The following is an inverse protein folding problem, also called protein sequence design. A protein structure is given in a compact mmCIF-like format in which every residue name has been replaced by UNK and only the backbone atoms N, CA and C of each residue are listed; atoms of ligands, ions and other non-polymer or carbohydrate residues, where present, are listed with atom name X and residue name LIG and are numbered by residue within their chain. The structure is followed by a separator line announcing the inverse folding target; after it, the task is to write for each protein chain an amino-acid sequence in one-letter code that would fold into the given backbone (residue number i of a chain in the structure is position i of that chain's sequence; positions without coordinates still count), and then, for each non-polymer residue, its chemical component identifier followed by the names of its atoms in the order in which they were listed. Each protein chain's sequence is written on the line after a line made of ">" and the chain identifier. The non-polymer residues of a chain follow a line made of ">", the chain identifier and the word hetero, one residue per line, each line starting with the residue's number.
data_IF_902675907215
#
_entry.id   IF_902675907215
#
_cell.length_a   1.000
_cell.length_b   1.000
_cell.length_c   1.000
_cell.angle_alpha   90.00
_cell.angle_beta   90.00
_cell.angle_gamma   90.00
#
_symmetry.space_group_name_H-M   'P 1'
#
loop_
_entity.id
_entity.type
_entity.pdbx_description
1 polymer ?
#
# COMPACT_ATOMS: atom_id res chain seq x y z
N UNK A 1 39.28 51.39 58.43
CA UNK A 1 39.99 52.07 57.98
C UNK A 1 40.02 51.87 56.48
N UNK A 2 39.69 52.00 54.96
CA UNK A 2 40.05 51.26 53.42
C UNK A 2 39.68 50.54 53.07
N UNK A 3 38.23 50.81 52.54
CA UNK A 3 37.72 49.91 51.57
C UNK A 3 38.47 49.23 50.48
N UNK A 4 38.55 48.54 49.59
CA UNK A 4 38.91 47.98 48.63
C UNK A 4 37.67 47.09 47.64
N UNK A 5 37.47 47.95 46.50
CA UNK A 5 36.48 47.50 45.75
C UNK A 5 37.39 46.43 44.72
N UNK A 6 36.52 45.35 44.50
CA UNK A 6 36.99 44.14 43.26
C UNK A 6 36.09 44.09 42.76
N UNK A 7 36.40 44.62 41.32
CA UNK A 7 35.32 44.63 40.32
C UNK A 7 35.71 42.67 39.71
N UNK A 8 34.39 42.16 39.55
CA UNK A 8 34.60 41.19 38.96
C UNK A 8 33.72 41.14 37.74
N UNK A 9 34.85 40.85 36.51
CA UNK A 9 34.51 40.45 35.03
C UNK A 9 33.78 39.59 35.03
N UNK A 10 32.35 39.16 35.14
CA UNK A 10 31.68 37.87 34.53
C UNK A 10 31.83 38.02 32.94
N UNK A 11 32.50 36.73 32.57
CA UNK A 11 32.77 36.19 31.33
C UNK A 11 31.10 35.29 30.85
N UNK A 12 30.38 36.33 30.37
CA UNK A 12 29.18 35.29 29.92
C UNK A 12 29.57 34.02 28.87
N UNK A 13 30.15 32.98 29.10
CA UNK A 13 30.10 31.93 27.87
C UNK A 13 28.78 31.49 27.25
N UNK A 14 28.65 31.95 25.93
CA UNK A 14 27.35 31.41 25.11
C UNK A 14 27.83 29.90 24.96
N UNK A 15 27.14 28.74 25.86
CA UNK A 15 27.09 27.64 25.47
C UNK A 15 25.68 27.76 24.21
N UNK A 16 26.33 27.60 22.64
CA UNK A 16 25.49 27.13 21.88
C UNK A 16 24.79 25.36 22.12
N UNK A 17 23.52 24.77 22.66
CA UNK A 17 23.40 24.10 22.92
C UNK A 17 22.40 23.64 21.71
N UNK A 18 23.02 22.25 20.86
CA UNK A 18 22.80 21.89 19.86
C UNK A 18 21.31 21.16 20.72
N UNK A 19 20.02 21.72 20.54
CA UNK A 19 18.65 20.97 20.65
C UNK A 19 17.96 19.79 19.72
N UNK A 20 19.10 18.93 20.07
CA UNK A 20 17.90 17.45 19.49
C UNK A 20 16.43 17.79 19.59
N UNK A 21 15.74 17.19 18.18
CA UNK A 21 14.40 17.73 18.24
C UNK A 21 13.59 16.50 19.21
N UNK A 22 13.31 17.18 19.94
CA UNK A 22 12.37 15.89 20.80
C UNK A 22 11.33 15.74 20.28
N UNK A 23 11.06 13.89 20.32
CA UNK A 23 9.78 13.64 19.51
C UNK A 23 8.83 14.42 20.47
N UNK A 24 7.87 14.90 19.97
CA UNK A 24 6.94 15.53 20.43
C UNK A 24 5.58 14.54 20.33
N UNK A 25 5.51 14.06 21.40
CA UNK A 25 3.84 12.85 21.96
C UNK A 25 2.88 14.14 21.50
N UNK A 26 2.19 14.58 20.29
CA UNK A 26 0.98 14.98 19.87
C UNK A 26 0.10 14.48 21.05
N UNK A 27 0.21 14.84 22.28
CA UNK A 27 -1.58 14.11 23.21
C UNK A 27 -2.56 15.26 22.17
N UNK A 28 -3.31 14.58 21.49
CA UNK A 28 -4.55 15.44 20.65
C UNK A 28 -5.34 15.35 22.43
N UNK A 29 -5.68 16.17 23.08
CA UNK A 29 -6.68 16.60 23.99
C UNK A 29 -7.57 17.49 23.02
N UNK A 30 -8.84 17.23 22.89
CA UNK A 30 -10.46 17.03 22.40
C UNK A 30 -9.81 18.63 21.63
N UNK A 31 -9.87 19.02 20.11
CA UNK A 31 -9.77 19.86 19.57
C UNK A 31 -10.67 19.69 18.53
N UNK A 32 -11.28 21.09 17.93
CA UNK A 32 -12.40 21.08 16.90
C UNK A 32 -12.04 20.56 16.13
N UNK A 33 -13.34 19.38 15.20
CA UNK A 33 -12.92 18.47 14.59
C UNK A 33 -12.43 19.00 13.11
N UNK A 34 -11.10 18.58 12.15
CA UNK A 34 -10.51 19.44 11.26
C UNK A 34 -11.69 19.11 9.69
N UNK A 35 -12.00 19.95 9.15
CA UNK A 35 -12.88 19.76 8.29
C UNK A 35 -11.96 18.84 7.25
N UNK A 36 -13.09 18.12 6.30
CA UNK A 36 -12.65 17.23 5.51
C UNK A 36 -12.25 17.82 4.21
N UNK A 37 -10.56 17.67 3.98
CA UNK A 37 -10.47 18.02 2.59
C UNK A 37 -8.85 16.85 2.27
N UNK A 38 -9.37 16.45 0.78
CA UNK A 38 -7.91 15.55 0.56
C UNK A 38 -6.82 16.16 0.79
N UNK A 39 -6.37 17.47 0.60
CA UNK A 39 -4.95 17.95 1.40
C UNK A 39 -4.55 17.24 3.01
N UNK A 40 -5.80 17.45 3.75
CA UNK A 40 -5.41 17.02 4.79
C UNK A 40 -5.42 15.69 5.09
N UNK A 41 -6.24 14.28 4.30
CA UNK A 41 -6.09 12.94 4.00
C UNK A 41 -4.61 12.75 3.62
N UNK A 42 -4.10 13.45 2.75
CA UNK A 42 -2.91 13.12 1.77
C UNK A 42 -1.54 13.54 3.07
N UNK A 43 -2.06 14.88 3.36
CA UNK A 43 -1.15 15.05 4.89
C UNK A 43 -0.73 14.02 5.95
N UNK A 44 -2.01 13.74 6.61
CA UNK A 44 -2.02 13.06 7.47
C UNK A 44 -1.21 11.46 7.05
N UNK A 45 -1.78 10.98 5.91
CA UNK A 45 -1.11 9.69 5.42
C UNK A 45 0.19 9.70 5.12
N UNK A 46 0.54 10.87 4.47
CA UNK A 46 2.12 11.05 4.22
C UNK A 46 3.03 10.90 5.81
N UNK A 47 2.35 11.37 6.66
CA UNK A 47 3.25 11.81 8.09
C UNK A 47 3.07 10.62 8.55
N UNK A 48 2.04 9.47 8.38
CA UNK A 48 2.44 7.77 8.78
C UNK A 48 3.37 7.67 8.08
N UNK A 49 3.99 7.39 6.63
CA UNK A 49 4.71 6.79 6.47
C UNK A 49 6.56 7.78 6.40
N UNK A 50 6.59 8.72 6.86
CA UNK A 50 7.41 10.00 7.52
C UNK A 50 7.73 9.95 8.58
N UNK A 51 6.96 9.19 9.49
CA UNK A 51 7.01 10.14 11.47
C UNK A 51 7.42 8.34 12.01
N UNK A 52 6.96 7.46 11.30
CA UNK A 52 7.02 6.13 11.68
C UNK A 52 7.75 5.19 11.21
N UNK A 53 8.79 5.25 10.60
CA UNK A 53 9.75 5.09 9.35
C UNK A 53 10.87 4.48 11.28
N UNK A 54 10.89 3.04 11.03
CA UNK A 54 12.02 2.57 11.99
C UNK A 54 13.39 3.59 12.06
N UNK A 55 13.89 3.71 12.61
CA UNK A 55 15.19 5.16 12.85
C UNK A 55 16.52 4.31 12.42
N UNK A 56 16.87 3.15 12.65
CA UNK A 56 17.96 2.46 12.44
C UNK A 56 18.13 1.41 10.66
N UNK A 57 16.70 1.40 10.81
CA UNK A 57 16.64 0.32 9.31
C UNK A 57 15.37 0.92 8.31
N UNK A 58 14.88 2.06 8.14
CA UNK A 58 14.27 2.97 7.74
C UNK A 58 12.68 1.82 6.79
N UNK A 59 12.71 0.65 7.73
CA UNK A 59 11.96 0.09 7.70
C UNK A 59 9.85 0.86 7.77
N UNK A 60 8.92 0.44 7.44
CA UNK A 60 8.11 0.64 7.75
C UNK A 60 7.06 -0.29 8.58
N UNK A 61 6.41 0.03 9.48
CA UNK A 61 5.79 -0.81 10.49
C UNK A 61 4.44 -1.10 9.67
N UNK A 62 3.99 -2.30 10.00
CA UNK A 62 3.08 -3.03 9.12
C UNK A 62 1.46 -2.73 9.45
N UNK A 63 1.76 -1.94 11.10
CA UNK A 63 0.97 -1.18 11.99
C UNK A 63 1.73 -0.09 13.02
N UNK A 64 0.18 0.94 13.32
CA UNK A 64 0.91 1.55 14.20
C UNK A 64 -0.52 2.04 14.85
N UNK A 65 -0.40 2.11 16.16
CA UNK A 65 0.18 2.50 17.21
C UNK A 65 0.40 0.93 17.24
N UNK A 66 0.12 -0.27 17.45
CA UNK A 66 0.04 -1.84 17.44
C UNK A 66 1.72 -2.18 16.88
N UNK A 67 2.83 -1.94 17.59
CA UNK A 67 4.06 -2.37 16.99
C UNK A 67 4.41 -4.04 16.80
N UNK A 68 4.83 -4.56 15.39
CA UNK A 68 5.14 -5.87 15.81
C UNK A 68 5.86 -6.69 15.06
N UNK A 69 5.93 -5.89 13.63
CA UNK A 69 7.20 -6.29 12.90
C UNK A 69 6.83 -4.67 11.62
N UNK A 70 8.07 -5.10 10.86
CA UNK A 70 7.79 -4.39 9.35
C UNK A 70 7.22 -5.22 8.20
N UNK A 71 6.28 -4.13 7.15
CA UNK A 71 6.01 -4.73 5.92
C UNK A 71 6.85 -4.39 4.71
N UNK A 72 7.41 -5.23 3.86
CA UNK A 72 7.81 -4.80 2.80
C UNK A 72 7.36 -4.43 1.85
N UNK A 73 5.74 -4.26 1.78
CA UNK A 73 4.89 -3.59 0.82
C UNK A 73 4.79 -2.18 1.20
N UNK A 74 4.60 -2.07 3.07
CA UNK A 74 4.30 -0.87 3.12
C UNK A 74 5.37 -0.05 3.33
N UNK A 75 7.02 -0.53 3.28
CA UNK A 75 8.05 0.16 2.69
C UNK A 75 8.24 0.46 1.16
N UNK A 76 7.75 -0.06 0.74
CA UNK A 76 7.65 0.12 -0.65
C UNK A 76 6.72 1.52 -1.27
N UNK A 77 5.73 1.63 -0.61
CA UNK A 77 4.72 2.47 -0.62
C UNK A 77 4.75 3.73 0.41
N UNK A 78 5.90 3.54 1.41
CA UNK A 78 6.76 4.72 2.11
C UNK A 78 7.52 5.01 0.60
N UNK A 79 8.67 4.41 0.12
CA UNK A 79 9.31 5.20 -0.76
C UNK A 79 8.46 6.24 -1.63
N UNK A 80 7.12 5.87 -2.29
CA UNK A 80 6.79 6.13 -3.21
C UNK A 80 5.90 7.61 -2.26
N UNK A 81 5.73 7.48 -1.33
CA UNK A 81 5.11 8.46 -0.67
C UNK A 81 5.42 9.27 -0.50
N UNK A 82 7.50 9.49 -0.26
CA UNK A 82 8.48 10.31 -0.33
C UNK A 82 8.64 11.44 -1.47
N UNK A 83 8.03 10.57 -2.51
CA UNK A 83 7.88 11.48 -3.68
C UNK A 83 6.59 12.51 -3.63
N UNK A 84 5.69 11.96 -3.36
CA UNK A 84 4.58 12.37 -3.18
C UNK A 84 4.33 13.82 -2.22
N UNK A 85 5.47 13.45 -0.92
CA UNK A 85 5.62 14.05 -0.12
C UNK A 85 6.46 15.76 -0.88
N UNK A 86 7.20 15.48 -1.21
CA UNK A 86 8.11 16.61 -1.89
C UNK A 86 7.48 17.22 -2.83
N UNK A 87 6.30 17.21 -3.84
CA UNK A 87 5.57 17.65 -4.66
C UNK A 87 4.64 17.94 -4.39
N UNK A 88 3.95 17.68 -2.85
CA UNK A 88 3.26 18.29 -1.90
C UNK A 88 3.65 19.46 -1.31
N UNK A 89 5.02 19.86 -1.10
CA UNK A 89 5.71 20.78 -0.37
C UNK A 89 5.91 19.98 1.18
N UNK A 90 5.37 18.74 1.63
CA UNK A 90 5.23 18.50 2.80
C UNK A 90 7.05 18.19 2.93
N UNK A 91 8.16 18.05 2.54
CA UNK A 91 9.51 17.51 2.43
C UNK A 91 10.58 18.21 1.90
N UNK A 92 11.28 18.56 2.04
CA UNK A 92 12.08 19.19 1.09
C UNK A 92 12.61 18.08 0.14
N UNK A 93 12.76 18.41 -1.54
CA UNK A 93 13.58 17.09 -1.84
C UNK A 93 14.98 16.00 -1.48
N UNK A 94 15.88 16.93 -0.73
CA UNK A 94 16.66 16.61 -0.69
C UNK A 94 16.59 15.83 1.00
N UNK A 95 15.51 16.24 1.58
CA UNK A 95 15.39 15.00 2.57
C UNK A 95 14.92 14.04 2.50
N UNK A 96 13.73 14.16 1.47
CA UNK A 96 13.64 12.74 0.68
C UNK A 96 14.56 11.86 -0.04
N UNK A 97 15.09 12.34 -0.74
CA UNK A 97 16.23 11.69 -1.64
C UNK A 97 17.33 11.20 -0.30
N UNK A 98 17.53 11.94 0.76
CA UNK A 98 18.40 11.56 1.87
C UNK A 98 18.02 10.34 2.45
N UNK A 99 16.75 10.19 2.59
CA UNK A 99 15.94 9.14 3.49
C UNK A 99 16.21 8.27 2.35
N UNK A 100 15.25 8.14 1.64
CA UNK A 100 15.03 7.25 0.27
C UNK A 100 16.77 6.45 -0.91
N UNK A 101 17.79 7.09 -0.15
CA UNK A 101 19.21 6.80 -0.09
C UNK A 101 19.54 5.79 0.85
N UNK A 102 19.17 6.07 1.80
CA UNK A 102 19.31 5.47 2.64
C UNK A 102 18.90 4.23 3.47
N UNK A 103 17.55 4.05 2.99
CA UNK A 103 16.33 2.61 2.79
C UNK A 103 16.58 1.91 1.56
N UNK A 104 17.39 2.53 0.75
CA UNK A 104 17.76 1.40 -0.53
C UNK A 104 19.16 0.97 -0.07
N UNK A 105 20.06 1.79 0.62
CA UNK A 105 21.22 1.16 0.68
C UNK A 105 21.19 -0.31 2.07
N UNK A 106 20.06 0.42 3.31
CA UNK A 106 19.75 -0.94 4.08
C UNK A 106 19.17 -2.05 3.27
N UNK A 107 18.51 -1.93 1.97
CA UNK A 107 17.62 -2.97 1.54
C UNK A 107 18.42 -3.64 0.63
N UNK A 108 19.77 -3.14 0.42
CA UNK A 108 20.75 -4.00 -0.50
C UNK A 108 21.63 -4.43 0.14
N UNK A 109 21.69 -4.04 1.72
CA UNK A 109 23.15 -4.44 2.48
C UNK A 109 22.11 -6.02 3.19
N UNK A 110 21.08 -5.95 3.10
CA UNK A 110 20.07 -6.56 4.02
C UNK A 110 20.01 -8.49 3.61
N UNK A 111 20.38 -9.00 4.59
CA UNK A 111 21.18 -10.51 4.38
C UNK A 111 20.23 -11.60 3.44
N UNK A 112 20.78 -11.68 2.62
CA UNK A 112 20.30 -13.04 1.33
C UNK A 112 20.61 -14.40 1.94
N UNK A 113 20.03 -15.32 1.67
CA UNK A 113 20.10 -16.65 2.00
C UNK A 113 19.10 -17.66 2.02
N UNK A 114 19.26 -18.92 2.42
CA UNK A 114 18.25 -19.88 2.23
C UNK A 114 17.77 -20.33 3.69
N UNK A 115 18.70 -19.57 4.62
CA UNK A 115 18.62 -19.83 5.88
C UNK A 115 17.00 -20.06 6.66
N UNK A 116 16.80 -20.89 7.53
CA UNK A 116 15.16 -20.26 8.51
C UNK A 116 15.11 -19.21 9.17
N UNK A 117 16.29 -18.73 10.02
CA UNK A 117 16.48 -17.39 10.40
C UNK A 117 17.79 -16.59 9.80
N UNK A 118 17.64 -15.01 10.72
CA UNK A 118 19.23 -14.39 10.27
C UNK A 118 19.20 -13.93 9.06
N UNK A 119 18.08 -13.68 7.89
CA UNK A 119 18.19 -13.88 6.40
C UNK A 119 16.62 -12.91 6.67
N UNK A 120 16.82 -12.00 5.82
CA UNK A 120 15.78 -10.80 5.11
C UNK A 120 14.85 -11.38 3.90
N UNK A 121 15.78 -11.78 3.06
CA UNK A 121 15.21 -12.94 1.85
C UNK A 121 16.15 -13.68 1.04
N UNK A 122 15.69 -13.78 0.02
CA UNK A 122 16.09 -15.15 -0.58
C UNK A 122 15.82 -14.70 -2.39
N UNK A 123 16.99 -14.71 -3.23
CA UNK A 123 16.72 -15.05 -4.46
C UNK A 123 17.04 -13.31 -4.87
N UNK A 124 16.83 -12.36 -4.40
CA UNK A 124 16.32 -10.55 -4.22
C UNK A 124 15.13 -10.53 -4.37
N UNK A 125 14.23 -11.63 -3.75
CA UNK A 125 12.71 -11.61 -2.91
C UNK A 125 13.22 -11.22 -1.31
N UNK A 126 12.15 -10.47 -0.94
CA UNK A 126 12.06 -10.65 0.90
C UNK A 126 10.88 -11.26 1.05
N UNK A 127 11.30 -11.42 2.94
CA UNK A 127 9.98 -12.16 3.34
C UNK A 127 8.87 -10.87 3.77
N UNK A 128 7.74 -11.39 3.72
CA UNK A 128 7.00 -10.55 4.09
C UNK A 128 6.91 -9.76 4.76
N UNK A 129 7.21 -10.06 6.19
CA UNK A 129 7.24 -9.23 7.31
C UNK A 129 8.62 -9.70 7.88
N UNK A 130 9.67 -8.64 8.48
CA UNK A 130 10.96 -8.81 9.30
C UNK A 130 10.41 -8.10 10.30
N UNK A 131 11.75 -8.24 11.62
CA UNK A 131 11.86 -7.88 12.58
C UNK A 131 12.33 -6.49 12.37
N UNK A 132 11.84 -5.49 13.47
CA UNK A 132 12.00 -4.02 13.76
C UNK A 132 13.40 -4.06 13.81
N UNK A 133 14.25 -5.06 14.77
CA UNK A 133 15.30 -5.05 15.38
C UNK A 133 16.80 -4.96 14.45
N UNK A 134 16.60 -6.40 13.61
CA UNK A 134 17.40 -6.17 12.91
C UNK A 134 17.34 -6.98 11.26
N UNK A 135 15.79 -6.27 10.64
CA UNK A 135 15.08 -6.65 9.13
C UNK A 135 15.33 -7.75 8.66
N UNK A 136 15.27 -8.99 9.75
CA UNK A 136 15.59 -10.20 9.55
C UNK A 136 13.93 -10.87 9.45
N UNK A 137 13.78 -12.08 9.07
CA UNK A 137 12.72 -12.43 8.80
C UNK A 137 11.96 -12.52 9.92
N UNK A 138 10.39 -12.08 10.14
CA UNK A 138 9.62 -12.35 11.01
C UNK A 138 9.38 -13.46 11.60
N UNK A 139 9.84 -14.81 12.44
CA UNK A 139 9.19 -15.93 13.04
C UNK A 139 9.21 -16.47 11.40
N UNK A 140 8.00 -17.24 10.91
CA UNK A 140 7.87 -18.31 10.08
C UNK A 140 7.10 -17.86 8.88
N UNK A 141 7.15 -16.43 8.04
CA UNK A 141 6.77 -15.82 7.10
C UNK A 141 6.77 -16.09 6.10
N UNK A 142 6.40 -16.26 4.92
CA UNK A 142 6.85 -16.85 3.69
C UNK A 142 7.76 -15.50 3.14
N UNK A 143 8.73 -15.94 2.47
CA UNK A 143 9.23 -14.93 1.05
C UNK A 143 8.25 -15.11 -0.45
N UNK A 144 8.04 -13.26 0.09
CA UNK A 144 6.55 -12.92 -0.04
C UNK A 144 6.78 -12.46 -1.89
N UNK A 145 6.42 -13.18 -2.85
CA UNK A 145 6.46 -12.81 -4.48
C UNK A 145 5.69 -11.10 -4.78
N UNK A 146 4.85 -11.35 -4.21
CA UNK A 146 3.90 -9.26 -4.12
C UNK A 146 4.26 -8.77 -3.08
N UNK A 147 4.56 -8.84 -2.13
CA UNK A 147 5.05 -8.04 -1.18
C UNK A 147 6.38 -7.34 -2.06
N UNK A 148 7.18 -8.18 -2.57
CA UNK A 148 8.70 -7.78 -3.24
C UNK A 148 8.28 -7.23 -3.95
N UNK A 149 7.52 -7.84 -4.60
CA UNK A 149 6.66 -6.69 -6.22
C UNK A 149 6.34 -5.24 -6.01
N UNK A 150 5.91 -4.98 -4.56
CA UNK A 150 5.33 -3.60 -4.13
C UNK A 150 6.35 -2.53 -3.85
N UNK A 151 7.24 -3.56 -3.10
CA UNK A 151 8.63 -2.91 -3.05
C UNK A 151 9.21 -2.07 -4.02
N UNK A 152 9.73 -3.14 -5.20
CA UNK A 152 10.15 -2.89 -5.93
C UNK A 152 9.68 -2.08 -6.82
N UNK A 153 8.19 -1.77 -6.83
CA UNK A 153 7.30 -0.44 -7.77
C UNK A 153 7.96 0.28 -7.10
N UNK A 154 7.59 1.00 -5.56
CA UNK A 154 8.52 2.07 -5.02
C UNK A 154 9.85 2.40 -5.05
N UNK A 155 10.58 1.05 -5.01
CA UNK A 155 12.60 1.22 -5.77
C UNK A 155 12.03 1.91 -7.03
N UNK A 156 11.52 1.27 -8.17
CA UNK A 156 11.42 2.13 -9.25
C UNK A 156 11.10 3.23 -9.68
N UNK A 157 9.57 3.31 -8.60
CA UNK A 157 9.21 4.95 -8.89
C UNK A 157 10.42 5.94 -8.21
N UNK A 158 11.19 5.75 -7.34
CA UNK A 158 12.85 6.81 -6.60
C UNK A 158 13.21 6.66 -7.58
N UNK A 159 13.58 5.80 -8.56
CA UNK A 159 14.79 5.75 -9.67
C UNK A 159 14.28 6.81 -10.50
N UNK A 160 13.23 7.01 -11.05
CA UNK A 160 13.11 7.85 -12.10
C UNK A 160 12.52 9.28 -11.82
N UNK A 161 12.04 9.41 -10.43
CA UNK A 161 11.80 10.99 -9.43
C UNK A 161 13.56 11.58 -9.62
N UNK A 162 14.55 10.50 -8.49
CA UNK A 162 15.62 11.54 -8.54
C UNK A 162 16.46 11.33 -9.49
N UNK A 163 16.62 12.32 -10.36
CA UNK A 163 16.80 12.62 -12.15
C UNK A 163 18.26 13.46 -12.34
N UNK A 164 18.21 14.10 -11.00
CA UNK A 164 19.43 15.44 -10.55
C UNK A 164 20.73 14.64 -10.35
N UNK A 165 22.05 15.38 -10.61
CA UNK A 165 22.99 15.19 -11.11
C UNK A 165 24.24 14.94 -9.79
N UNK A 166 23.63 15.43 -8.63
CA UNK A 166 24.29 14.98 -7.49
C UNK A 166 24.61 13.86 -7.32
N UNK A 167 25.46 13.44 -6.15
CA UNK A 167 25.71 12.08 -5.71
C UNK A 167 24.80 11.39 -5.10
N UNK A 168 23.92 12.23 -4.24
CA UNK A 168 23.05 11.33 -3.63
C UNK A 168 21.91 10.54 -4.72
N UNK A 169 21.40 11.28 -4.97
CA UNK A 169 19.97 11.03 -6.58
C UNK A 169 20.83 9.88 -7.12
N UNK A 170 21.84 10.09 -7.84
CA UNK A 170 23.16 8.87 -8.39
C UNK A 170 23.08 7.82 -7.98
N UNK A 171 23.37 7.80 -6.61
CA UNK A 171 23.05 6.72 -5.81
C UNK A 171 21.98 5.86 -5.96
N UNK A 172 20.85 6.93 -5.42
CA UNK A 172 19.77 6.18 -5.47
C UNK A 172 19.33 5.34 -6.84
N UNK A 173 19.48 6.18 -8.00
CA UNK A 173 19.81 5.88 -9.15
C UNK A 173 20.42 4.22 -9.28
N UNK A 174 21.17 4.06 -8.80
CA UNK A 174 22.25 2.90 -9.01
C UNK A 174 21.83 1.47 -8.28
N UNK A 175 21.55 2.47 -6.91
CA UNK A 175 21.00 1.05 -5.80
C UNK A 175 19.50 0.71 -6.67
N UNK A 176 18.51 1.83 -7.04
CA UNK A 176 17.52 1.07 -7.23
C UNK A 176 17.53 0.42 -8.18
N UNK A 177 18.35 0.25 -9.10
CA UNK A 177 18.96 -0.67 -10.21
C UNK A 177 19.62 -1.98 -9.96
N UNK A 178 20.36 -1.99 -8.79
CA UNK A 178 21.33 -3.47 -8.47
C UNK A 178 19.88 -4.11 -7.71
N UNK A 179 19.15 -3.45 -6.78
CA UNK A 179 18.07 -4.10 -6.19
C UNK A 179 17.03 -4.62 -7.36
N UNK A 180 16.78 -3.91 -8.39
CA UNK A 180 15.32 -4.58 -8.86
C UNK A 180 16.56 -6.36 -9.85
N UNK A 181 17.84 -5.63 -10.14
CA UNK A 181 18.30 -6.72 -11.00
C UNK A 181 18.49 -7.59 -10.64
N UNK A 182 19.01 -7.79 -9.25
CA UNK A 182 19.24 -9.23 -8.59
C UNK A 182 18.33 -10.30 -8.21
N UNK A 183 16.64 -9.68 -8.59
CA UNK A 183 15.91 -10.45 -8.42
C UNK A 183 15.46 -11.63 -9.37
N UNK A 184 15.61 -13.13 -8.87
CA UNK A 184 15.47 -14.24 -9.61
C UNK A 184 13.85 -14.75 -10.12
N UNK A 185 13.11 -13.67 -11.42
CA UNK A 185 11.81 -13.55 -11.06
C UNK A 185 11.50 -14.96 -11.51
N UNK A 186 12.19 -15.88 -12.79
CA UNK A 186 11.93 -16.97 -13.26
C UNK A 186 12.15 -18.40 -12.36
N UNK A 187 13.40 -18.18 -11.21
CA UNK A 187 13.20 -18.93 -10.10
C UNK A 187 11.63 -19.07 -9.59
N UNK A 188 10.86 -18.30 -9.08
CA UNK A 188 9.93 -18.27 -8.32
C UNK A 188 8.68 -18.81 -9.38
N UNK A 189 8.74 -19.80 -10.66
CA UNK A 189 7.09 -20.04 -11.28
C UNK A 189 7.57 -21.26 -10.90
N UNK A 190 5.87 -22.35 -10.79
CA UNK A 190 5.95 -23.22 -10.50
C UNK A 190 6.07 -24.23 -11.67
N UNK A 191 5.75 -25.29 -11.39
CA UNK A 191 5.34 -26.35 -12.42
C UNK A 191 4.50 -25.91 -13.75
N UNK A 192 3.34 -25.15 -13.24
CA UNK A 192 2.64 -25.16 -14.28
C UNK A 192 2.95 -23.49 -15.03
N UNK A 193 4.25 -22.90 -14.95
CA UNK A 193 4.95 -21.73 -15.61
C UNK A 193 3.96 -20.26 -14.48
N UNK A 194 3.43 -20.35 -13.64
CA UNK A 194 3.00 -19.44 -13.13
C UNK A 194 4.09 -19.27 -11.35
N UNK A 195 4.07 -17.82 -11.23
CA UNK A 195 4.26 -17.27 -10.10
C UNK A 195 4.24 -18.00 -8.63
N UNK A 196 4.90 -18.30 -7.88
CA UNK A 196 3.99 -19.11 -7.01
C UNK A 196 3.95 -17.63 -5.82
N UNK A 197 3.00 -17.80 -4.98
CA UNK A 197 2.43 -16.66 -3.87
C UNK A 197 3.90 -16.81 -3.06
N UNK A 198 4.17 -17.21 -2.81
CA UNK A 198 5.50 -17.38 -1.81
C UNK A 198 6.44 -18.76 -1.41
N UNK A 199 7.90 -18.91 -0.66
CA UNK A 199 8.39 -19.96 -0.59
C UNK A 199 8.86 -19.55 0.76
N UNK A 200 9.47 -21.04 1.04
CA UNK A 200 10.22 -20.89 3.09
C UNK A 200 11.39 -22.26 3.25
N UNK A 201 11.87 -21.98 3.65
CA UNK A 201 13.21 -22.34 3.46
C UNK A 201 12.82 -23.87 4.13
N UNK A 202 13.39 -24.66 3.57
CA UNK A 202 13.80 -26.15 3.70
C UNK A 202 12.36 -26.78 3.35
N UNK A 203 11.08 -26.04 3.13
CA UNK A 203 9.61 -26.57 2.61
C UNK A 203 9.12 -25.84 1.26
N UNK A 204 10.63 -25.23 0.50
CA UNK A 204 10.28 -25.08 -0.35
C UNK A 204 8.65 -23.98 -1.30
N UNK A 205 8.42 -24.04 -2.44
CA UNK A 205 7.08 -23.25 -2.85
C UNK A 205 5.90 -23.68 -1.92
N UNK A 206 4.78 -22.69 -1.32
CA UNK A 206 3.77 -23.03 -1.31
C UNK A 206 2.86 -23.41 -2.18
N UNK A 207 1.40 -24.01 -1.57
CA UNK A 207 0.70 -24.57 -2.94
C UNK A 207 -0.03 -23.70 -3.62
N UNK A 208 -0.21 -22.16 -2.91
CA UNK A 208 -0.88 -21.30 -3.47
C UNK A 208 -0.22 -20.28 -4.79
N UNK A 209 -0.62 -20.69 -6.30
CA UNK A 209 0.14 -19.80 -7.08
C UNK A 209 -1.00 -18.33 -7.42
N UNK A 210 -0.33 -17.49 -8.25
CA UNK A 210 -0.75 -16.28 -9.27
C UNK A 210 -1.90 -16.88 -9.67
N UNK A 211 -2.95 -16.67 -10.38
CA UNK A 211 -3.99 -17.19 -11.11
C UNK A 211 -5.78 -16.63 -10.45
N UNK A 212 -5.82 -16.51 -11.61
CA UNK A 212 -7.42 -15.44 -12.04
C UNK A 212 -6.33 -13.69 -11.78
N UNK A 213 -7.53 -13.41 -12.25
CA UNK A 213 -7.69 -12.07 -11.31
C UNK A 213 -6.90 -11.17 -10.56
N UNK A 214 -5.83 -10.66 -10.04
CA UNK A 214 -5.94 -10.38 -8.67
C UNK A 214 -4.37 -8.73 -8.61
N UNK A 215 -4.43 -8.10 -8.16
CA UNK A 215 -3.17 -7.68 -7.60
C UNK A 215 -1.80 -8.12 -8.51
N UNK A 216 -1.29 -9.10 -8.65
CA UNK A 216 -0.25 -9.76 -9.56
C UNK A 216 -0.30 -9.24 -10.73
N UNK A 217 -0.78 -8.48 -11.14
CA UNK A 217 -0.54 -7.81 -12.56
C UNK A 217 1.05 -6.94 -12.60
N UNK A 218 1.26 -6.20 -11.64
CA UNK A 218 2.15 -5.26 -11.14
C UNK A 218 3.58 -6.29 -11.77
N UNK A 219 3.18 -7.50 -10.14
CA UNK A 219 4.38 -8.63 -10.23
C UNK A 219 4.72 -9.44 -11.43
N UNK A 220 3.96 -9.15 -12.63
CA UNK A 220 4.19 -10.04 -13.70
C UNK A 220 4.75 -8.60 -14.77
N UNK A 221 4.24 -7.71 -14.35
CA UNK A 221 4.98 -6.52 -15.47
C UNK A 221 6.41 -6.37 -14.77
N UNK A 222 6.79 -6.66 -13.75
CA UNK A 222 7.99 -6.13 -13.10
C UNK A 222 8.97 -7.56 -13.67
N UNK A 223 8.51 -8.54 -13.57
CA UNK A 223 9.32 -10.09 -13.66
C UNK A 223 9.44 -10.15 -15.01
N UNK A 224 8.72 -9.63 -16.43
CA UNK A 224 8.37 -9.29 -17.88
C UNK A 224 9.88 -8.22 -17.88
N UNK A 225 9.32 -7.38 -17.46
CA UNK A 225 10.66 -6.47 -17.82
C UNK A 225 12.32 -6.60 -17.19
N UNK A 226 12.38 -7.40 -16.62
CA UNK A 226 13.46 -7.67 -15.94
C UNK A 226 14.64 -7.83 -17.14
N UNK A 227 16.00 -7.37 -16.72
CA UNK A 227 16.63 -7.08 -18.19
C UNK A 227 18.01 -8.57 -17.83
N UNK A 228 17.80 -8.74 -16.30
CA UNK A 228 18.58 -9.99 -15.75
C UNK A 228 18.13 -11.67 -15.79
N UNK A 229 16.72 -11.91 -14.93
CA UNK A 229 16.17 -12.97 -15.01
C UNK A 229 14.47 -12.81 -15.12
N UNK A 230 14.39 -12.56 -16.32
CA UNK A 230 12.91 -12.26 -16.82
C UNK A 230 12.01 -13.57 -17.04
N UNK A 231 10.73 -13.34 -16.73
CA UNK A 231 9.66 -13.89 -17.01
C UNK A 231 9.90 -14.62 -18.28
N UNK A 232 9.43 -16.07 -18.42
CA UNK A 232 9.19 -16.26 -19.94
C UNK A 232 7.65 -15.42 -20.79
N UNK A 233 8.37 -15.17 -21.72
CA UNK A 233 7.53 -14.15 -22.90
C UNK A 233 5.57 -14.71 -22.69
N UNK A 234 5.45 -15.90 -22.37
CA UNK A 234 4.23 -16.19 -22.67
C UNK A 234 3.48 -16.08 -21.11
N UNK A 235 4.33 -15.88 -20.06
CA UNK A 235 3.71 -15.58 -18.65
C UNK A 235 2.61 -14.77 -18.60
N UNK A 236 2.48 -13.37 -19.16
CA UNK A 236 1.75 -13.10 -19.13
C UNK A 236 -0.12 -13.46 -19.79
N UNK A 237 0.42 -14.32 -20.93
CA UNK A 237 -1.08 -15.29 -21.70
C UNK A 237 -0.89 -16.22 -20.82
N UNK A 238 -0.38 -17.05 -19.83
CA UNK A 238 -0.77 -18.28 -18.98
C UNK A 238 -1.50 -17.70 -18.03
N UNK A 239 -1.29 -16.77 -17.50
CA UNK A 239 -2.11 -15.80 -16.11
C UNK A 239 -3.33 -15.15 -16.80
N UNK A 240 -3.55 -15.08 -18.13
CA UNK A 240 -5.09 -14.20 -18.07
C UNK A 240 -6.09 -15.43 -18.95
N UNK A 241 -5.30 -16.38 -19.45
CA UNK A 241 -6.04 -17.87 -19.60
C UNK A 241 -6.95 -18.25 -18.65
N UNK A 242 -6.46 -18.04 -16.90
CA UNK A 242 -7.14 -18.33 -15.61
C UNK A 242 -8.34 -16.96 -15.20
N UNK A 243 -8.45 -16.40 -16.26
CA UNK A 243 -9.31 -15.00 -15.64
C UNK A 243 -10.82 -15.78 -16.11
N UNK A 244 -11.56 -14.93 -14.95
CA UNK A 244 -12.74 -15.22 -14.81
C UNK A 244 -13.63 -14.13 -14.80
N UNK A 245 -14.78 -13.51 -15.77
CA UNK A 245 -15.62 -12.49 -15.43
C UNK A 245 -16.88 -13.07 -15.90
N UNK A 246 -17.53 -12.20 -14.95
CA UNK A 246 -18.78 -12.05 -14.92
C UNK A 246 -19.55 -10.76 -14.19
N UNK A 247 -21.21 -10.53 -14.20
CA UNK A 247 -21.87 -9.80 -13.82
C UNK A 247 -22.05 -9.73 -12.47
N UNK A 248 -21.59 -8.64 -12.03
CA UNK A 248 -22.22 -8.48 -10.30
C UNK A 248 -22.69 -7.26 -9.94
N UNK A 249 -23.97 -6.74 -9.37
CA UNK A 249 -24.69 -5.62 -9.31
C UNK A 249 -24.85 -4.73 -10.25
N UNK A 250 -25.20 -5.31 -11.60
CA UNK A 250 -25.13 -4.33 -12.82
C UNK A 250 -23.36 -4.36 -13.82
N UNK A 251 -22.59 -4.80 -13.01
CA UNK A 251 -21.52 -4.64 -13.80
C UNK A 251 -20.67 -5.76 -14.21
N UNK A 252 -20.15 -5.25 -15.53
CA UNK A 252 -19.31 -6.37 -15.83
C UNK A 252 -17.63 -6.22 -15.87
N UNK A 253 -17.16 -7.41 -15.18
CA UNK A 253 -16.00 -6.92 -14.28
C UNK A 253 -15.27 -8.61 -14.01
N UNK A 254 -14.02 -8.46 -14.02
CA UNK A 254 -13.13 -9.72 -13.93
C UNK A 254 -13.52 -10.00 -12.03
N UNK A 255 -13.50 -10.84 -12.12
CA UNK A 255 -13.74 -11.62 -10.45
C UNK A 255 -12.55 -11.64 -9.70
N UNK A 256 -12.23 -10.76 -8.97
CA UNK A 256 -12.12 -10.61 -7.54
C UNK A 256 -12.54 -9.81 -6.60
N UNK A 257 -13.04 -10.38 -5.52
CA UNK A 257 -14.24 -9.59 -4.16
C UNK A 257 -13.07 -8.47 -3.89
N UNK A 258 -12.02 -8.58 -3.02
CA UNK A 258 -11.76 -7.86 -2.63
C UNK A 258 -11.13 -6.35 -3.31
N UNK A 259 -11.11 -5.38 -3.12
CA UNK A 259 -10.61 -3.94 -4.13
C UNK A 259 -9.59 -3.99 -4.02
N UNK A 260 -8.86 -4.36 -3.09
CA UNK A 260 -7.02 -4.31 -3.53
C UNK A 260 -6.28 -4.68 -4.47
N UNK A 261 -7.40 -5.67 -5.19
CA UNK A 261 -6.70 -6.43 -6.44
C UNK A 261 -7.17 -6.01 -7.33
N UNK A 262 -7.95 -4.59 -7.27
CA UNK A 262 -8.09 -3.65 -8.49
C UNK A 262 -7.68 -2.94 -8.34
N UNK A 263 -6.96 -2.31 -7.08
CA UNK A 263 -6.24 -1.51 -6.65
C UNK A 263 -4.51 -1.25 -6.81
N UNK A 264 -3.89 -2.26 -6.44
CA UNK A 264 -2.40 -1.93 -6.36
C UNK A 264 -1.88 -2.05 -7.65
N UNK A 265 -1.91 -2.83 -8.25
CA UNK A 265 -1.43 -2.70 -9.81
C UNK A 265 -1.35 -1.07 -10.57
N UNK A 266 -2.69 -0.91 -10.43
CA UNK A 266 -3.07 0.59 -10.84
C UNK A 266 -2.51 1.89 -9.33
N UNK A 267 -1.31 1.73 -8.69
CA UNK A 267 -1.08 2.63 -7.92
C UNK A 267 0.32 2.99 -8.77
N UNK A 268 0.62 1.90 -9.85
CA UNK A 268 2.19 2.28 -10.16
C UNK A 268 2.07 2.23 -11.69
N UNK A 269 0.96 1.86 -12.19
CA UNK A 269 0.64 1.99 -13.91
C UNK A 269 -0.83 2.21 -14.29
N UNK A 270 -0.64 3.00 -15.26
CA UNK A 270 -1.39 3.69 -15.97
C UNK A 270 -2.46 3.00 -17.25
N UNK A 271 -3.33 1.92 -16.47
CA UNK A 271 -3.87 1.22 -17.39
C UNK A 271 -4.99 1.94 -18.37
N UNK A 272 -4.84 2.96 -18.59
CA UNK A 272 -6.31 3.59 -19.39
C UNK A 272 -5.71 3.83 -20.71
N UNK A 273 -6.59 3.09 -21.65
CA UNK A 273 -6.09 3.53 -23.13
C UNK A 273 -5.73 2.42 -23.80
N UNK A 274 -4.58 1.75 -22.79
CA UNK A 274 -3.92 0.27 -23.12
C UNK A 274 -4.08 -0.77 -22.58
N UNK A 275 -3.74 -1.34 -23.79
CA UNK A 275 -4.79 -2.99 -24.00
C UNK A 275 -3.80 -4.05 -24.18
N UNK A 276 -3.95 -5.50 -23.13
CA UNK A 276 -3.34 -6.43 -24.01
C UNK A 276 -4.59 -7.04 -24.87
N UNK A 277 -4.25 -8.05 -25.42
CA UNK A 277 -4.80 -9.13 -26.19
C UNK A 277 -6.22 -9.79 -25.60
N UNK A 278 -6.11 -10.25 -24.39
CA UNK A 278 -7.58 -10.08 -23.47
C UNK A 278 -8.59 -9.31 -23.46
N UNK A 279 -7.79 -7.84 -23.16
CA UNK A 279 -8.74 -6.61 -23.05
C UNK A 279 -9.43 -6.21 -24.56
N UNK A 280 -8.28 -6.46 -25.20
CA UNK A 280 -8.57 -5.94 -27.02
C UNK A 280 -10.08 -7.04 -27.15
N UNK A 281 -9.74 -8.11 -27.01
CA UNK A 281 -10.56 -9.15 -27.27
C UNK A 281 -11.99 -8.62 -26.74
N UNK A 282 -12.44 -8.22 -25.44
CA UNK A 282 -13.24 -7.39 -24.49
C UNK A 282 -14.06 -6.16 -25.10
N UNK A 283 -13.33 -5.91 -25.91
CA UNK A 283 -13.33 -4.15 -25.83
C UNK A 283 -13.09 -2.87 -24.59
N UNK A 284 -12.49 -3.12 -23.42
CA UNK A 284 -12.24 -2.81 -22.26
C UNK A 284 -10.57 -2.74 -22.04
N UNK A 285 -10.47 -1.90 -21.27
CA UNK A 285 -9.30 -2.07 -20.62
C UNK A 285 -9.02 -2.08 -18.73
N UNK A 286 -7.95 -2.16 -18.47
CA UNK A 286 -8.28 -2.77 -16.84
C UNK A 286 -8.40 -1.49 -15.78
N UNK A 287 -8.72 -0.32 -16.70
CA UNK A 287 -8.76 0.93 -15.81
C UNK A 287 -10.49 1.09 -15.80
N UNK A 288 -11.03 0.58 -16.74
CA UNK A 288 -12.42 0.50 -16.86
C UNK A 288 -13.06 -0.65 -16.26
N UNK A 289 -12.43 -1.63 -15.90
CA UNK A 289 -12.80 -2.61 -15.19
C UNK A 289 -12.66 -2.78 -13.45
N UNK A 290 -11.23 -2.10 -13.15
CA UNK A 290 -11.77 -1.61 -12.11
C UNK A 290 -12.80 -0.38 -11.52
N UNK A 291 -12.51 0.30 -12.24
CA UNK A 291 -13.89 0.95 -12.37
C UNK A 291 -15.19 0.47 -12.14
N UNK A 292 -15.75 -0.48 -12.71
CA UNK A 292 -16.90 -0.89 -12.57
C UNK A 292 -17.23 -2.09 -11.34
N UNK A 293 -15.73 -2.77 -11.13
CA UNK A 293 -15.74 -3.28 -9.56
C UNK A 293 -15.69 -2.49 -8.69
N UNK A 294 -15.25 -0.80 -8.72
CA UNK A 294 -15.54 -0.28 -7.66
C UNK A 294 -16.94 -0.54 -7.23
N UNK A 295 -17.50 0.18 -8.41
CA UNK A 295 -18.83 0.25 -8.56
C UNK A 295 -20.25 -0.81 -8.15
N UNK A 296 -19.39 -1.78 -8.29
CA UNK A 296 -20.08 -3.14 -7.92
C UNK A 296 -19.96 -3.15 -6.52
N UNK A 297 -18.41 -2.92 -6.13
CA UNK A 297 -18.82 -3.07 -4.13
C UNK A 297 -19.54 -1.96 -3.67
N UNK A 298 -19.50 -0.87 -4.35
CA UNK A 298 -20.60 -0.22 -3.30
C UNK A 298 -21.81 -0.21 -3.36
N UNK A 299 -22.31 -0.48 -5.18
CA UNK A 299 -23.80 -1.07 -4.99
C UNK A 299 -23.94 -1.92 -4.25
N UNK A 300 -23.05 -2.68 -3.63
CA UNK A 300 -23.27 -4.07 -3.30
C UNK A 300 -23.78 -3.70 -1.58
N UNK A 301 -22.66 -2.57 -1.00
CA UNK A 301 -22.94 -2.07 0.11
C UNK A 301 -24.56 -1.01 0.23
N UNK A 302 -24.71 -0.38 -0.81
CA UNK A 302 -26.01 0.36 -1.14
C UNK A 302 -27.66 -0.73 -0.69
N UNK A 303 -27.20 -1.74 -2.05
CA UNK A 303 -28.12 -2.91 -1.39
C UNK A 303 -28.30 -3.53 -0.39
N UNK A 304 -26.83 -3.99 0.85
CA UNK A 304 -27.47 -4.29 1.93
C UNK A 304 -28.39 -5.19 2.34
N UNK A 305 -28.15 -6.33 1.63
CA UNK A 305 -29.24 -7.60 1.31
C UNK A 305 -29.18 -7.84 3.05
N UNK A 306 -27.95 -8.33 3.65
CA UNK A 306 -27.43 -8.44 5.29
C UNK A 306 -28.28 -7.37 6.00
N UNK A 307 -28.36 -6.04 6.17
CA UNK A 307 -28.87 -5.36 7.12
C UNK A 307 -27.84 -4.73 7.62
N UNK A 308 -26.75 -4.66 6.98
CA UNK A 308 -25.37 -4.34 7.91
C UNK A 308 -25.77 -2.71 8.22
N UNK A 309 -25.60 -2.04 9.64
CA UNK A 309 -25.54 -1.26 10.04
C UNK A 309 -24.34 0.42 9.44
N UNK A 310 -25.27 1.13 8.74
CA UNK A 310 -24.33 2.15 8.54
C UNK A 310 -23.85 1.69 7.21
N UNK A 311 -24.72 1.04 6.26
CA UNK A 311 -24.07 0.69 4.96
C UNK A 311 -25.15 1.44 4.06
N UNK A 312 -24.65 2.14 2.99
CA UNK A 312 -25.32 3.49 2.17
C UNK A 312 -24.30 3.61 1.11
N UNK A 313 -25.40 4.66 0.48
CA UNK A 313 -24.22 5.35 -0.80
C UNK A 313 -23.28 5.90 -0.78
N UNK A 314 -22.87 6.49 0.70
CA UNK A 314 -21.76 7.21 1.25
C UNK A 314 -20.81 6.61 2.24
N UNK A 315 -21.00 5.46 2.76
CA UNK A 315 -20.49 4.74 3.27
C UNK A 315 -20.58 3.05 3.00
N UNK A 316 -19.57 3.10 2.29
CA UNK A 316 -19.01 1.78 2.15
C UNK A 316 -17.73 1.21 1.06
N UNK A 317 -17.23 0.29 0.99
CA UNK A 317 -15.89 -0.24 0.91
C UNK A 317 -15.99 -1.50 1.47
N UNK A 318 -15.55 -2.62 0.49
CA UNK A 318 -15.08 -3.93 1.21
C UNK A 318 -13.56 -4.31 0.42
N UNK A 319 -12.71 -4.49 1.30
CA UNK A 319 -11.44 -4.42 0.81
C UNK A 319 -10.76 -5.54 2.21
N UNK A 320 -9.61 -5.96 1.99
CA UNK A 320 -9.00 -6.50 3.31
C UNK A 320 -8.74 -5.44 4.34
N UNK A 321 -8.89 -5.98 5.55
CA UNK A 321 -8.59 -5.20 6.40
C UNK A 321 -8.80 -5.94 7.71
N UNK A 322 -8.62 -5.21 8.99
CA UNK A 322 -9.02 -6.03 10.61
C UNK A 322 -10.49 -5.76 11.00
N UNK A 323 -10.45 -6.34 11.90
CA UNK A 323 -12.24 -6.68 12.25
C UNK A 323 -12.40 -6.81 13.62
N UNK A 324 -13.80 -6.96 14.06
CA UNK A 324 -13.97 -7.10 15.63
C UNK A 324 -13.62 -8.65 16.29
N UNK A 325 -13.73 -9.67 15.35
CA UNK A 325 -13.74 -11.05 15.52
C UNK A 325 -14.84 -10.96 16.18
N UNK A 326 -15.08 -12.52 16.47
CA UNK A 326 -15.94 -13.04 17.16
C UNK A 326 -17.65 -13.25 16.44
N UNK A 327 -18.37 -13.55 17.09
CA UNK A 327 -19.85 -13.98 17.04
C UNK A 327 -21.03 -13.45 17.84
N UNK A 328 -21.82 -12.47 17.56
CA UNK A 328 -23.21 -11.99 18.14
C UNK A 328 -24.20 -12.44 17.19
N UNK A 329 -25.63 -12.49 18.35
CA UNK A 329 -26.93 -12.42 18.38
C UNK A 329 -27.28 -10.94 17.40
N UNK A 330 -27.90 -10.95 16.17
CA UNK A 330 -28.34 -10.60 15.31
C UNK A 330 -29.83 -9.85 15.73
N UNK A 331 -30.66 -8.71 15.64
CA UNK A 331 -31.62 -8.64 15.63
C UNK A 331 -32.66 -9.77 15.12
N UNK A 332 -32.49 -10.06 14.72
CA UNK A 332 -33.21 -11.31 13.94
C UNK A 332 -33.29 -12.64 14.70
N UNK A 333 -32.61 -12.74 15.55
CA UNK A 333 -32.03 -14.14 16.72
C UNK A 333 -31.35 -14.99 15.58
N UNK A 334 -30.73 -14.34 14.50
CA UNK A 334 -29.61 -15.35 13.79
C UNK A 334 -28.16 -14.97 14.11
N UNK A 335 -27.14 -15.98 14.28
CA UNK A 335 -25.62 -15.38 15.02
C UNK A 335 -25.19 -15.11 13.44
N UNK A 336 -24.58 -13.43 14.10
CA UNK A 336 -23.90 -13.06 13.05
C UNK A 336 -22.03 -13.52 13.65
N UNK A 337 -21.71 -13.96 12.57
CA UNK A 337 -19.74 -13.71 12.62
C UNK A 337 -19.01 -12.82 12.38
N UNK A 338 -18.39 -12.34 13.06
CA UNK A 338 -17.38 -11.24 12.34
C UNK A 338 -15.66 -11.91 12.59
N UNK A 339 -14.91 -11.27 11.64
CA UNK A 339 -13.47 -11.87 10.98
C UNK A 339 -13.08 -10.83 12.25
N UNK A 340 -11.76 -11.19 11.90
CA UNK A 340 -10.47 -10.52 12.54
C UNK A 340 -9.96 -9.44 11.30
N UNK A 341 -8.30 -9.66 10.87
CA UNK A 341 -7.85 -9.42 9.91
C UNK A 341 -8.53 -10.79 8.21
N UNK A 342 -9.13 -9.94 7.29
CA UNK A 342 -9.67 -10.72 6.29
C UNK A 342 -9.63 -9.88 5.34
N UNK A 343 -9.56 -10.71 3.88
CA UNK A 343 -10.01 -10.07 2.57
C UNK A 343 -11.41 -10.36 2.50
N UNK A 344 -12.01 -8.94 2.77
CA UNK A 344 -13.10 -8.70 2.40
C UNK A 344 -13.60 -8.32 1.09
N UNK A 345 -14.62 -8.54 0.76
CA UNK A 345 -15.09 -8.48 -0.85
C UNK A 345 -16.25 -8.73 -1.16
N UNK A 346 -16.63 -8.52 -2.38
CA UNK A 346 -17.88 -8.78 -2.95
C UNK A 346 -17.71 -9.34 -4.62
N UNK A 347 -18.00 -9.93 -5.27
CA UNK A 347 -17.99 -10.21 -6.38
C UNK A 347 -19.06 -11.67 -7.01
N UNK A 348 -19.56 -12.05 -7.92
CA UNK A 348 -20.18 -12.87 -8.70
C UNK A 348 -19.77 -14.39 -8.10
N UNK A 349 -18.39 -14.55 -7.57
CA UNK A 349 -17.90 -15.53 -7.20
C UNK A 349 -18.10 -15.64 -5.60
N UNK A 350 -17.66 -14.68 -5.02
CA UNK A 350 -17.03 -15.00 -3.33
C UNK A 350 -17.97 -13.49 -2.70
N UNK A 351 -19.00 -13.53 -1.85
CA UNK A 351 -18.92 -12.25 -1.17
C UNK A 351 -18.33 -12.59 0.50
N UNK A 352 -17.86 -12.38 0.98
CA UNK A 352 -16.92 -12.00 2.04
C UNK A 352 -17.11 -11.22 2.83
N UNK A 353 -17.95 -11.02 3.68
CA UNK A 353 -18.72 -9.61 4.41
C UNK A 353 -19.09 -9.80 5.83
N UNK A 354 -18.98 -8.99 6.78
CA UNK A 354 -19.42 -9.28 7.83
C UNK A 354 -20.17 -7.47 8.78
N UNK A 355 -20.22 -6.88 7.42
CA UNK A 355 -20.65 -5.13 8.01
C UNK A 355 -19.55 -4.54 8.49
N UNK A 356 -17.80 -4.35 8.18
CA UNK A 356 -16.95 -4.04 8.79
C UNK A 356 -16.87 -3.45 6.98
N UNK A 357 -16.44 -2.16 6.66
CA UNK A 357 -16.06 -0.68 6.05
C UNK A 357 -14.82 -0.58 6.71
N UNK A 358 -14.05 -0.34 5.43
CA UNK A 358 -12.13 0.01 5.67
C UNK A 358 -12.16 1.12 4.56
N UNK A 359 -11.61 2.88 5.27
CA UNK A 359 -11.31 3.79 4.15
C UNK A 359 -10.71 3.60 3.21
N UNK A 360 -9.48 2.41 3.01
CA UNK A 360 -9.16 2.15 1.87
C UNK A 360 -9.58 1.73 1.09
N UNK A 361 -10.84 1.08 1.03
CA UNK A 361 -11.45 0.62 -0.26
C UNK A 361 -11.88 1.88 -1.16
N UNK A 362 -12.22 2.87 -0.60
CA UNK A 362 -12.93 3.76 -1.11
C UNK A 362 -11.48 5.01 -1.36
N UNK A 363 -10.64 5.01 -0.84
CA UNK A 363 -9.18 6.19 -0.54
C UNK A 363 -8.58 5.26 -2.26
N UNK A 364 -7.87 3.63 -1.84
CA UNK A 364 -7.63 3.14 -3.18
C UNK A 364 -7.92 3.17 -4.45
N UNK A 365 -9.38 3.26 -4.24
CA UNK A 365 -10.27 3.19 -5.59
C UNK A 365 -10.41 4.83 -5.85
N UNK A 366 -10.10 5.57 -6.05
CA UNK A 366 -10.20 7.25 -6.16
C UNK A 366 -10.37 7.36 -7.29
N UNK A 367 -9.04 7.26 -8.01
CA UNK A 367 -9.24 7.67 -9.73
C UNK A 367 -10.73 6.73 -10.35
N UNK A 368 -11.10 5.75 -9.80
CA UNK A 368 -11.76 5.10 -10.76
C UNK A 368 -12.84 5.33 -10.50
N UNK A 369 -13.95 6.11 -9.42
CA UNK A 369 -14.48 6.32 -9.23
C UNK A 369 -14.59 8.06 -8.25
N UNK A 370 -14.09 9.01 -8.86
CA UNK A 370 -13.87 9.88 -7.60
C UNK A 370 -15.09 10.80 -7.14
N UNK A 371 -16.12 10.66 -7.41
CA UNK A 371 -17.28 11.59 -6.96
C UNK A 371 -17.74 10.43 -5.46
N UNK A 372 -17.74 9.12 -5.98
CA UNK A 372 -18.30 8.43 -5.08
C UNK A 372 -17.42 8.05 -3.69
N UNK A 373 -16.20 7.84 -4.05
CA UNK A 373 -14.97 7.71 -3.22
C UNK A 373 -14.90 9.01 -2.61
N UNK A 374 -14.38 9.87 -3.04
CA UNK A 374 -14.55 11.81 -2.42
C UNK A 374 -15.83 11.53 -1.44
N UNK A 375 -16.97 11.50 -1.46
CA UNK A 375 -18.42 11.21 -0.77
C UNK A 375 -18.24 10.30 0.33
N UNK A 376 -17.76 8.81 -0.14
CA UNK A 376 -17.73 8.08 0.53
C UNK A 376 -16.66 8.01 2.20
N UNK A 377 -15.67 8.60 1.79
CA UNK A 377 -14.27 9.35 2.48
C UNK A 377 -14.54 10.74 3.70
N UNK A 378 -15.55 11.63 2.80
CA UNK A 378 -16.14 12.83 3.43
C UNK A 378 -17.10 12.33 4.49
N UNK A 379 -17.89 10.89 3.91
CA UNK A 379 -19.09 11.02 5.17
C UNK A 379 -18.17 10.38 6.14
N UNK A 380 -16.88 9.33 6.57
CA UNK A 380 -16.66 8.23 7.11
C UNK A 380 -15.76 9.92 7.83
N UNK A 381 -15.21 10.74 7.61
CA UNK A 381 -14.41 11.90 7.88
C UNK A 381 -15.03 12.45 9.23
N UNK A 382 -16.46 13.05 8.76
CA UNK A 382 -17.39 13.82 9.41
C UNK A 382 -18.18 12.99 10.36
N UNK A 383 -18.73 12.10 10.05
CA UNK A 383 -19.40 11.43 10.78
C UNK A 383 -18.46 10.62 11.63
N UNK A 384 -17.34 10.25 11.79
CA UNK A 384 -16.89 9.26 12.99
C UNK A 384 -15.27 9.41 13.08
N UNK A 385 -15.22 11.19 12.89
CA UNK A 385 -13.61 11.75 13.02
C UNK A 385 -13.37 11.37 14.37
N UNK A 386 -13.94 11.41 16.41
CA UNK A 386 -13.05 11.10 17.00
C UNK A 386 -12.72 9.37 17.28
N UNK A 387 -13.30 9.03 17.04
CA UNK A 387 -13.00 7.67 16.69
C UNK A 387 -12.31 6.63 15.14
N UNK A 388 -12.33 7.09 13.90
CA UNK A 388 -11.55 6.76 12.83
C UNK A 388 -10.38 7.31 12.13
N UNK A 389 -10.36 8.79 12.84
CA UNK A 389 -9.48 9.49 12.24
C UNK A 389 -8.41 10.02 12.96
N UNK A 390 -7.37 9.95 12.96
CA UNK A 390 -6.21 10.54 13.81
C UNK A 390 -4.99 11.37 13.63
N UNK A 391 -3.86 11.03 13.99
CA UNK A 391 -3.05 11.63 13.49
C UNK A 391 -2.02 11.70 12.41
N UNK A 392 -2.79 10.31 11.48
CA UNK A 392 -2.03 9.61 10.36
C UNK A 392 -2.89 9.69 9.21
N UNK A 393 -4.35 9.85 9.64
CA UNK A 393 -5.91 10.22 8.93
C UNK A 393 -6.18 9.22 9.03
N UNK A 394 -7.04 8.41 8.01
CA UNK A 394 -7.57 7.09 8.68
C UNK A 394 -7.91 5.81 8.84
N UNK A 395 -7.75 5.55 10.68
CA UNK A 395 -7.53 4.43 11.11
C UNK A 395 -7.92 3.35 10.06
N UNK A 396 -7.20 2.05 10.35
CA UNK A 396 -7.92 0.74 9.23
C UNK A 396 -9.22 0.56 9.24
N UNK A 397 -9.93 0.13 9.94
CA UNK A 397 -11.84 -0.24 9.64
C UNK A 397 -12.70 0.03 10.25
N UNK A 398 -13.99 0.21 10.58
CA UNK A 398 -15.15 0.19 11.62
C UNK A 398 -15.83 -0.84 11.08
N UNK A 399 -17.15 -0.84 12.21
CA UNK A 399 -18.35 -2.02 12.20
C UNK A 399 -19.15 -1.30 12.99
N UNK A 400 -19.74 -0.83 12.33
CA UNK A 400 -21.36 -0.13 13.44
C UNK A 400 -22.23 -1.50 13.89
N UNK A 401 -22.22 -2.65 12.91
CA UNK A 401 -23.25 -3.66 13.58
C UNK A 401 -22.69 -4.21 14.75
N UNK A 402 -21.09 -4.31 14.40
CA UNK A 402 -20.89 -5.03 16.45
C UNK A 402 -21.27 -4.00 17.70
N UNK A 403 -21.90 -4.00 18.07
CA UNK A 403 -22.09 -3.22 19.32
C UNK A 403 -22.02 -4.23 20.36
N UNK A 404 -21.54 -3.75 21.24
CA UNK A 404 -21.22 -4.32 22.76
C UNK A 404 -21.38 -3.64 24.10
N UNK A 405 -21.56 -3.45 25.30
CA UNK A 405 -21.84 -3.18 26.20
C UNK A 405 -20.62 -1.45 26.25
N UNK A 406 -19.61 -1.92 26.15
CA UNK A 406 -18.19 -1.53 26.09
C UNK A 406 -17.92 -0.50 24.68
N UNK A 407 -19.04 -0.74 23.30
CA UNK A 407 -18.56 -0.11 22.33
C UNK A 407 -20.19 -0.07 21.86
N UNK A 408 -20.94 0.67 22.46
CA UNK A 408 -22.77 1.10 21.86
C UNK A 408 -22.35 1.99 20.72
N UNK A 409 -21.42 2.53 19.99
CA UNK A 409 -21.37 3.29 18.94
C UNK A 409 -20.96 2.17 17.74
N UNK A 410 -20.69 0.81 18.38
CA UNK A 410 -19.99 0.11 17.30
C UNK A 410 -18.21 -0.22 17.33
N UNK A 411 -17.65 -1.09 16.82
CA UNK A 411 -15.87 -1.01 16.80
C UNK A 411 -15.28 -0.46 16.10
N UNK A 412 -14.98 0.62 16.18
CA UNK A 412 -13.52 1.07 15.73
C UNK A 412 -12.40 0.48 16.02
N UNK A 413 -11.19 0.24 14.66
CA UNK A 413 -9.75 -0.13 14.80
C UNK A 413 -9.07 1.17 15.57
N UNK A 414 -8.10 0.85 16.42
CA UNK A 414 -6.79 1.68 16.94
C UNK A 414 -5.95 2.01 15.90
N UNK A 415 -5.58 0.80 14.74
CA UNK A 415 -4.14 0.69 14.24
C UNK A 415 -4.26 1.14 12.75
N UNK A 416 -3.43 1.97 12.11
CA UNK A 416 -3.29 2.66 11.20
C UNK A 416 -2.51 1.66 9.93
N UNK A 417 -2.85 1.02 9.37
CA UNK A 417 -2.08 -0.15 8.14
C UNK A 417 -1.27 0.27 7.08
N UNK A 418 0.08 0.05 6.80
CA UNK A 418 0.75 0.59 6.01
C UNK A 418 0.31 -0.03 4.63
N UNK A 419 -0.01 -0.96 4.58
CA UNK A 419 -0.91 -1.80 3.05
C UNK A 419 -2.10 -0.65 2.61
N UNK A 420 -2.77 -0.02 3.97
CA UNK A 420 -3.76 0.95 3.63
C UNK A 420 -3.46 2.14 3.26
N UNK A 421 -2.45 2.63 4.41
CA UNK A 421 -2.24 4.07 3.74
C UNK A 421 -1.63 4.55 2.42
N UNK A 422 -0.91 2.99 2.15
CA UNK A 422 0.39 3.48 0.59
C UNK A 422 -0.64 4.07 -0.41
N UNK A 423 -2.36 2.94 -0.59
CA UNK A 423 -3.23 3.15 -1.96
C UNK A 423 -4.36 4.53 -1.73
N UNK A 424 -4.27 4.75 -0.09
CA UNK A 424 -4.82 5.99 -0.33
C UNK A 424 -3.99 7.03 -0.79
N UNK A 425 -2.78 7.44 -0.39
CA UNK A 425 -1.84 8.42 -0.57
C UNK A 425 -1.65 8.47 -1.96
N UNK A 426 -1.13 7.50 -2.67
CA UNK A 426 -0.95 7.39 -4.04
C UNK A 426 -2.13 7.23 -5.19
N UNK A 427 -2.93 6.74 -5.18
CA UNK A 427 -4.45 6.97 -6.05
C UNK A 427 -4.76 8.37 -5.84
N UNK A 428 -5.03 9.24 -4.74
CA UNK A 428 -5.45 10.25 -4.45
C UNK A 428 -4.31 11.55 -5.38
N UNK A 429 -2.93 10.73 -5.00
CA UNK A 429 -2.18 11.70 -5.83
C UNK A 429 -2.09 10.89 -7.19
N UNK A 430 -2.56 10.39 -7.35
CA UNK A 430 -2.72 9.67 -9.20
C UNK A 430 -3.59 10.72 -10.10
N UNK A 431 -5.15 10.54 -9.22
CA UNK A 431 -6.32 11.45 -9.99
C UNK A 431 -5.75 12.52 -10.06
N UNK A 432 -5.48 13.31 -8.78
CA UNK A 432 -4.87 14.41 -8.68
C UNK A 432 -4.25 15.12 -9.96
N UNK A 433 -2.43 14.67 -10.10
CA UNK A 433 -1.57 14.96 -10.64
C UNK A 433 -1.43 13.83 -11.77
N UNK A 434 -1.46 12.85 -11.32
CA UNK A 434 -0.90 11.70 -12.27
C UNK A 434 0.56 11.49 -11.82
N UNK A 435 0.99 11.96 -10.88
CA UNK A 435 2.47 11.60 -10.91
C UNK A 435 2.94 10.46 -11.06
N UNK A 436 2.67 9.38 -10.39
CA UNK A 436 3.25 8.22 -9.81
C UNK A 436 3.21 7.61 -11.45
N UNK A 437 1.50 7.71 -11.65
CA UNK A 437 1.55 7.15 -13.55
C UNK A 437 2.84 7.49 -14.47
N UNK A 438 3.08 8.90 -14.51
CA UNK A 438 4.08 9.75 -15.16
C UNK A 438 5.44 8.99 -15.30
N UNK A 439 5.81 8.98 -13.80
CA UNK A 439 7.14 8.38 -13.28
C UNK A 439 7.28 6.97 -14.01
N UNK A 440 6.18 5.78 -13.37
CA UNK A 440 6.27 4.68 -14.23
C UNK A 440 6.04 4.58 -15.62
N UNK A 441 5.58 5.32 -16.12
CA UNK A 441 5.40 5.53 -18.10
C UNK A 441 6.86 5.77 -18.33
N UNK A 442 7.41 6.37 -17.87
CA UNK A 442 8.89 6.34 -18.57
C UNK A 442 9.72 5.61 -17.79
N UNK A 443 9.67 5.02 -16.76
CA UNK A 443 10.36 3.89 -16.59
C UNK A 443 10.96 2.77 -17.58
N UNK A 444 12.18 2.10 -17.80
CA UNK A 444 12.25 1.29 -19.10
C UNK A 444 11.85 -0.16 -18.36
N UNK A 445 12.08 -0.48 -17.68
CA UNK A 445 11.83 -1.78 -16.82
C UNK A 445 10.19 -1.73 -16.65
N UNK A 446 9.43 -0.95 -16.17
CA UNK A 446 8.16 -1.26 -16.58
C UNK A 446 7.56 -1.22 -18.42
N UNK A 447 7.88 0.29 -18.80
CA UNK A 447 7.70 0.26 -20.50
C UNK A 447 7.88 -1.39 -21.21
N UNK A 448 8.95 -1.85 -20.74
CA UNK A 448 9.75 -3.29 -20.94
C UNK A 448 8.79 -4.77 -20.85
N UNK A 449 8.02 -4.26 -19.52
CA UNK A 449 7.34 -5.35 -19.30
C UNK A 449 5.89 -5.53 -19.73
N UNK A 450 5.46 -4.44 -20.02
CA UNK A 450 3.81 -3.99 -20.63
C UNK A 450 4.30 -4.69 -22.04
N UNK A 451 5.42 -3.88 -22.55
CA UNK A 451 5.60 -4.60 -24.20
C UNK A 451 5.55 -5.65 -24.71
N UNK A 452 6.46 -6.95 -23.51
CA UNK A 452 6.27 -8.06 -23.64
C UNK A 452 5.06 -9.04 -23.06
N UNK A 453 4.35 -7.99 -21.87
CA UNK A 453 2.70 -8.60 -22.13
C UNK A 453 1.84 -8.83 -23.11
N UNK A 454 2.34 -8.07 -24.16
CA UNK A 454 1.64 -7.47 -25.15
C UNK A 454 0.51 -6.26 -25.21
N UNK A 455 1.22 -5.37 -23.89
CA UNK A 455 0.09 -4.12 -24.15
C UNK A 455 0.65 -3.14 -25.41
N UNK A 456 -0.31 -2.93 -26.18
CA UNK A 456 -0.45 -1.58 -26.99
C UNK A 456 -1.65 -0.35 -26.59
N UNK A 457 -1.36 0.77 -27.28
CA UNK A 457 -1.98 1.64 -27.53
C UNK A 457 -1.47 2.76 -26.63
N UNK A 458 -2.26 3.80 -26.14
CA UNK A 458 -2.11 4.99 -25.23
C UNK A 458 -0.61 5.45 -25.40
N UNK A 459 -0.52 5.83 -24.48
CA UNK A 459 0.64 6.22 -23.79
C UNK A 459 2.31 5.48 -24.23
N UNK A 460 1.77 3.94 -24.71
CA UNK A 460 2.82 3.24 -24.93
C UNK A 460 2.90 3.43 -26.51
N UNK A 461 2.26 3.72 -27.28
CA UNK A 461 2.11 4.14 -28.53
C UNK A 461 3.34 5.34 -29.12
N UNK A 462 3.66 6.48 -27.80
CA UNK A 462 4.49 7.08 -28.07
C UNK A 462 5.51 7.36 -27.44
#
# INVERSE_FOLDING_TARGET
>A
VKSVNYLLLVFAALLTACQTPSTVERVVAGGEAVPFSLDEVQRRTFDFFWETALEDNYQIPDRWPTRRFSSIAATGFGLTSYLIGVERGFVTRQAAADRVQKTLEVLWELPQGDAESGVSGYKGLFYHFLTYEDATRYKTTELSTIDSGLLLAGVLSTQTYFDGDNETEQSIRDLADKLYRRVEWDWALNEKGRLSMGWKPGKGFIKADWHGYNEAMILLVLGLGSPTHPLPDDAWKKWTETYDWDEFQGYDHLNFSPLFGHQYSHMYVDFRGIQDAYMQERGSDYFKNSTEATLANRAHCVENSAGFVGYGPDQWGLTACDGPGGRMQGADGKELKFWRYKARGASARHVIDDGTITPTAAGGSFPFAPQECEAALAQMWTTHYDSLVGPYGFKDAFNLTYVTEDRPQGWFDVDYLGIDQGPILIQIENERSGLVWDLMSRNPYVRKGLERAGFTGGWLAK
#
